data_IF_645533117048
#
_entry.id   IF_645533117048
#
_cell.length_a   1.000
_cell.length_b   1.000
_cell.length_c   1.000
_cell.angle_alpha   90.00
_cell.angle_beta   90.00
_cell.angle_gamma   90.00
#
_symmetry.space_group_name_H-M   'P 1'
#
loop_
_entity.id
_entity.type
_entity.pdbx_description
1 polymer ?
#
# COMPACT_ATOMS: atom_id res chain seq x y z
N UNK A 1 -10.97 29.53 1.83
CA UNK A 1 -11.02 29.43 0.14
C UNK A 1 -10.98 27.69 -0.01
N UNK A 2 -12.29 27.00 -0.98
CA UNK A 2 -12.54 25.71 -0.67
C UNK A 2 -12.28 25.35 -1.81
N UNK A 3 -10.85 24.23 -1.59
CA UNK A 3 -10.57 23.28 -2.60
C UNK A 3 -11.63 22.47 -2.99
N UNK A 4 -11.90 22.90 -4.50
CA UNK A 4 -13.39 21.79 -5.41
C UNK A 4 -12.78 20.61 -5.46
N UNK A 5 -13.25 19.54 -6.58
CA UNK A 5 -12.67 18.56 -6.40
C UNK A 5 -11.82 17.57 -5.17
N UNK A 6 -11.71 18.23 -3.84
CA UNK A 6 -11.77 16.83 -2.77
C UNK A 6 -12.27 16.34 -2.25
N UNK A 7 -11.44 15.22 -1.73
CA UNK A 7 -11.75 14.17 -0.82
C UNK A 7 -11.22 14.01 0.70
N UNK A 8 -11.86 13.68 1.67
CA UNK A 8 -10.95 13.01 2.96
C UNK A 8 -10.74 12.13 2.89
N UNK A 9 -9.42 11.45 3.36
CA UNK A 9 -9.10 10.40 3.84
C UNK A 9 -8.42 9.92 5.35
N UNK A 10 -8.80 9.32 6.13
CA UNK A 10 -8.76 9.15 7.64
C UNK A 10 -7.61 7.72 7.68
N UNK A 11 -6.51 8.22 8.38
CA UNK A 11 -5.45 7.32 8.74
C UNK A 11 -5.32 7.27 10.12
N UNK A 12 -4.74 6.22 10.68
CA UNK A 12 -4.66 5.89 12.13
C UNK A 12 -3.09 6.05 12.12
N UNK A 13 -3.13 7.13 13.51
CA UNK A 13 -1.83 6.96 13.48
C UNK A 13 -1.81 6.20 15.14
N UNK A 14 -1.26 5.04 14.82
CA UNK A 14 -0.96 4.31 16.53
C UNK A 14 0.05 3.16 16.51
N UNK A 15 1.05 3.38 17.95
CA UNK A 15 1.70 2.56 18.03
C UNK A 15 1.27 2.10 19.91
N UNK A 16 1.23 0.90 19.98
CA UNK A 16 0.03 0.74 21.45
C UNK A 16 1.83 0.38 22.23
N UNK A 17 3.22 0.33 21.92
CA UNK A 17 3.97 0.69 22.83
C UNK A 17 4.49 1.80 22.99
N UNK A 18 3.92 2.69 22.34
CA UNK A 18 4.41 4.42 22.55
C UNK A 18 3.44 4.77 23.10
N UNK A 19 1.77 4.76 23.72
CA UNK A 19 0.65 4.97 23.86
C UNK A 19 -0.44 4.03 24.00
N UNK A 20 -0.99 3.93 24.52
CA UNK A 20 -3.06 3.15 24.69
C UNK A 20 -3.57 4.18 23.94
N UNK A 21 -3.27 5.59 23.67
CA UNK A 21 -4.68 6.10 23.26
C UNK A 21 -3.96 6.10 21.48
N UNK A 22 -4.61 6.28 20.29
CA UNK A 22 -4.69 6.67 19.19
C UNK A 22 -4.69 8.02 19.05
N UNK A 23 -4.49 8.52 17.26
CA UNK A 23 -4.84 9.35 17.03
C UNK A 23 -5.33 8.70 15.42
N UNK A 24 -5.91 9.73 14.74
CA UNK A 24 -6.39 9.65 13.75
C UNK A 24 -6.45 11.21 12.51
N UNK A 25 -5.63 11.18 11.60
CA UNK A 25 -5.74 12.17 10.45
C UNK A 25 -6.27 12.25 9.65
N UNK A 26 -7.49 13.21 9.20
CA UNK A 26 -7.49 13.13 8.25
C UNK A 26 -7.04 14.00 7.40
N UNK A 27 -6.74 13.42 6.15
CA UNK A 27 -6.34 13.89 4.81
C UNK A 27 -6.71 14.59 3.70
N UNK A 28 -6.46 15.61 3.30
CA UNK A 28 -7.29 15.94 2.17
C UNK A 28 -6.65 15.09 0.51
N UNK A 29 -7.60 15.02 -0.13
CA UNK A 29 -6.81 14.07 -1.57
C UNK A 29 -7.77 15.23 -3.03
N UNK A 30 -7.07 15.46 -3.42
CA UNK A 30 -7.54 15.75 -5.01
C UNK A 30 -7.84 14.60 -5.70
N UNK A 31 -9.21 15.10 -6.47
CA UNK A 31 -10.00 14.72 -6.65
C UNK A 31 -9.15 14.19 -8.69
N UNK A 32 -9.29 13.33 -9.34
CA UNK A 32 -8.79 13.13 -10.24
C UNK A 32 -9.68 13.69 -11.47
N UNK A 33 -8.40 14.47 -12.23
CA UNK A 33 -8.73 15.77 -13.27
C UNK A 33 -8.67 15.20 -14.36
N UNK A 34 -9.61 14.44 -15.82
CA UNK A 34 -9.13 14.18 -17.06
C UNK A 34 -8.05 15.49 -17.85
N UNK A 35 -7.18 14.73 -18.36
CA UNK A 35 -6.30 15.31 -19.48
C UNK A 35 -6.91 15.15 -20.81
N UNK A 36 -6.56 15.90 -21.76
CA UNK A 36 -6.99 16.26 -23.40
C UNK A 36 -6.55 14.54 -23.68
N UNK A 37 -7.10 13.71 -24.33
CA UNK A 37 -6.94 12.39 -24.44
C UNK A 37 -7.18 11.33 -23.83
N UNK A 38 -7.80 11.81 -22.65
CA UNK A 38 -8.65 10.56 -21.94
C UNK A 38 -9.89 10.45 -22.21
N UNK A 39 -10.03 9.06 -21.88
CA UNK A 39 -11.61 8.68 -22.39
C UNK A 39 -12.45 9.11 -21.57
N UNK A 40 -12.40 10.14 -20.01
CA UNK A 40 -13.44 9.94 -19.38
C UNK A 40 -13.30 12.61 -19.86
N UNK A 41 -12.38 12.77 -20.66
CA UNK A 41 -12.12 14.17 -21.15
C UNK A 41 -13.18 14.56 -21.31
N UNK A 42 -14.01 16.01 -20.54
CA UNK A 42 -14.60 16.86 -20.46
C UNK A 42 -16.12 16.25 -19.53
N UNK A 43 -15.71 15.27 -18.59
CA UNK A 43 -16.58 14.18 -18.17
C UNK A 43 -17.10 15.10 -16.29
N UNK A 44 -15.64 15.85 -16.03
CA UNK A 44 -16.08 16.92 -14.98
C UNK A 44 -16.70 18.19 -15.66
N UNK A 45 -17.58 18.31 -14.31
CA UNK A 45 -18.43 20.00 -14.49
C UNK A 45 -17.90 20.65 -13.68
N UNK A 46 -16.81 20.53 -12.71
CA UNK A 46 -17.00 21.47 -11.88
C UNK A 46 -15.44 21.97 -12.44
N UNK A 47 -15.43 23.75 -12.37
CA UNK A 47 -14.60 24.73 -12.46
C UNK A 47 -13.45 24.90 -11.41
N UNK A 48 -12.48 23.83 -11.78
CA UNK A 48 -11.44 24.21 -10.63
C UNK A 48 -10.73 26.08 -10.36
N UNK A 49 -10.65 26.44 -9.57
CA UNK A 49 -9.85 27.51 -9.39
C UNK A 49 -8.83 27.68 -9.87
N UNK A 50 -7.95 28.41 -11.30
CA UNK A 50 -7.12 28.72 -11.38
C UNK A 50 -6.07 29.09 -10.54
N UNK A 51 -6.18 29.78 -9.27
CA UNK A 51 -5.29 30.31 -8.06
C UNK A 51 -4.46 29.17 -7.45
N UNK A 52 -5.82 28.47 -6.98
CA UNK A 52 -5.22 26.89 -6.59
C UNK A 52 -4.74 25.76 -7.49
N UNK A 53 -4.46 25.85 -8.43
CA UNK A 53 -3.85 24.54 -9.52
C UNK A 53 -2.34 25.45 -9.68
N UNK A 54 -2.90 26.54 -9.67
CA UNK A 54 -1.00 27.25 -10.12
C UNK A 54 -0.29 27.23 -8.27
N UNK A 55 -0.84 27.00 -7.55
CA UNK A 55 -0.60 27.18 -5.94
C UNK A 55 0.48 25.81 -5.97
N UNK A 56 1.72 26.32 -4.64
CA UNK A 56 2.82 25.18 -4.25
C UNK A 56 2.09 24.00 -3.84
N UNK A 57 2.70 22.98 -4.69
CA UNK A 57 1.95 21.70 -3.30
C UNK A 57 3.47 20.85 -3.46
N UNK A 58 3.79 20.14 -1.96
CA UNK A 58 2.51 20.62 -0.87
C UNK A 58 3.01 21.88 -0.10
N UNK A 59 2.14 22.47 0.31
CA UNK A 59 1.88 23.66 0.58
C UNK A 59 2.11 24.26 2.05
N UNK A 60 3.12 25.43 2.41
CA UNK A 60 3.62 25.77 3.06
C UNK A 60 3.28 25.32 4.35
N UNK A 61 2.09 25.88 4.46
CA UNK A 61 1.23 25.30 6.18
C UNK A 61 0.20 24.28 5.64
N UNK A 62 0.30 22.91 5.81
CA UNK A 62 -0.88 21.95 5.80
C UNK A 62 -2.06 22.41 7.28
N UNK A 63 -3.10 22.65 7.14
CA UNK A 63 -4.11 21.98 7.65
C UNK A 63 -5.04 21.07 7.82
N UNK A 64 -4.64 20.26 8.88
CA UNK A 64 -5.53 18.87 8.82
C UNK A 64 -6.37 18.88 10.43
N UNK A 65 -7.42 17.70 10.17
CA UNK A 65 -7.95 17.81 11.41
C UNK A 65 -7.54 15.75 11.84
N UNK A 66 -7.05 16.57 13.37
CA UNK A 66 -6.37 15.16 14.02
C UNK A 66 -7.61 14.98 15.04
N UNK A 67 -7.97 13.35 15.32
CA UNK A 67 -8.70 13.31 16.32
C UNK A 67 -7.92 12.48 17.67
N UNK A 68 -8.03 12.74 18.17
CA UNK A 68 -7.50 12.20 19.59
C UNK A 68 -8.60 10.64 20.81
N UNK A 69 -8.18 9.85 20.60
CA UNK A 69 -8.67 8.74 21.24
C UNK A 69 -8.72 9.04 22.98
N UNK A 70 -8.06 9.73 23.47
CA UNK A 70 -7.25 10.58 24.72
C UNK A 70 -8.57 11.67 24.99
N UNK A 71 -8.77 12.55 24.36
CA UNK A 71 -9.93 13.43 24.45
C UNK A 71 -11.23 13.53 23.57
N UNK A 72 -11.37 12.62 23.01
CA UNK A 72 -12.42 11.89 22.02
C UNK A 72 -13.09 13.03 21.37
N UNK A 73 -11.99 14.17 21.01
CA UNK A 73 -12.28 15.76 19.85
C UNK A 73 -11.65 15.33 18.90
N UNK A 74 -12.12 16.09 17.94
CA UNK A 74 -11.05 16.47 16.71
C UNK A 74 -10.75 17.90 16.90
N UNK A 75 -9.66 18.46 16.21
CA UNK A 75 -8.25 19.22 16.54
C UNK A 75 -8.40 19.74 15.08
N UNK A 76 -8.27 21.00 14.77
CA UNK A 76 -7.70 21.65 13.69
C UNK A 76 -6.46 21.84 13.99
N UNK A 77 -5.04 21.49 12.78
CA UNK A 77 -4.05 21.70 13.36
C UNK A 77 -3.16 21.91 12.60
N UNK A 78 -2.28 23.39 12.35
CA UNK A 78 -1.50 23.66 11.11
C UNK A 78 -0.19 22.97 11.44
N UNK A 79 0.08 22.27 10.14
CA UNK A 79 1.50 21.58 10.38
C UNK A 79 2.05 22.37 8.99
N UNK A 80 3.61 23.07 9.70
CA UNK A 80 4.36 23.62 8.96
C UNK A 80 5.52 22.51 7.87
N UNK A 81 5.75 22.97 6.51
CA UNK A 81 6.18 22.54 5.74
C UNK A 81 8.00 22.72 6.19
N UNK A 82 8.68 20.86 5.68
CA UNK A 82 10.09 21.26 5.82
C UNK A 82 10.31 20.86 4.52
N UNK A 83 11.52 21.49 4.13
CA UNK A 83 12.21 21.63 2.63
C UNK A 83 11.34 22.28 1.73
N UNK A 84 11.56 22.32 0.49
CA UNK A 84 10.91 22.88 -0.47
C UNK A 84 9.53 21.96 -1.35
N UNK A 85 9.15 22.99 -2.25
CA UNK A 85 8.08 22.66 -2.83
C UNK A 85 8.09 21.84 -4.24
N UNK A 86 7.43 20.68 -3.89
CA UNK A 86 7.62 19.46 -4.82
C UNK A 86 6.58 19.91 -6.20
N UNK A 87 5.80 20.85 -6.66
CA UNK A 87 5.50 20.92 -7.70
C UNK A 87 4.26 22.27 -7.81
N UNK A 88 3.21 22.05 -8.41
CA UNK A 88 1.92 22.64 -8.35
C UNK A 88 0.74 22.10 -8.59
N UNK A 89 -0.14 21.88 -7.77
CA UNK A 89 -1.84 21.58 -7.27
C UNK A 89 -1.90 20.82 -8.55
N UNK A 90 -1.59 21.41 -9.67
CA UNK A 90 -2.78 20.74 -10.37
C UNK A 90 -1.43 19.65 -11.44
N UNK A 91 -0.52 19.50 -11.09
CA UNK A 91 0.78 18.34 -11.48
C UNK A 91 -0.09 16.96 -10.45
N UNK A 92 -0.38 17.18 -9.49
CA UNK A 92 -1.01 15.97 -8.62
C UNK A 92 -2.34 15.31 -8.77
N UNK A 93 -3.62 16.39 -9.86
CA UNK A 93 -4.27 15.92 -9.96
C UNK A 93 -4.43 14.67 -11.23
N UNK A 94 -3.17 14.47 -11.59
CA UNK A 94 -2.92 14.03 -13.01
C UNK A 94 -2.98 12.63 -12.63
N UNK A 95 -2.83 12.16 -11.43
CA UNK A 95 -2.63 11.30 -10.70
C UNK A 95 -3.60 10.29 -10.66
N UNK A 96 -4.53 9.05 -11.40
CA UNK A 96 -6.04 8.62 -11.24
C UNK A 96 -6.44 8.20 -9.62
N UNK A 97 -7.33 8.17 -9.41
CA UNK A 97 -7.74 7.51 -8.18
C UNK A 97 -7.71 6.27 -7.83
N UNK A 98 -6.95 5.49 -7.54
CA UNK A 98 -6.35 4.55 -7.22
C UNK A 98 -6.88 4.28 -5.74
N UNK A 99 -7.72 3.03 -5.31
CA UNK A 99 -8.23 2.93 -4.22
C UNK A 99 -7.37 2.55 -3.47
N UNK A 100 -5.55 1.85 -3.51
CA UNK A 100 -4.87 1.44 -2.67
C UNK A 100 -3.77 2.49 -1.51
N UNK A 101 -3.97 3.15 -1.81
CA UNK A 101 -3.09 4.14 -1.22
C UNK A 101 -3.06 4.09 0.36
N UNK A 102 -2.24 3.72 1.14
CA UNK A 102 -2.10 3.47 2.68
C UNK A 102 -0.91 4.45 3.35
N UNK A 103 -1.23 3.94 4.72
CA UNK A 103 -0.02 4.92 6.01
C UNK A 103 0.05 4.02 6.58
N UNK A 104 1.87 4.33 6.90
CA UNK A 104 2.26 3.53 8.17
C UNK A 104 2.79 4.50 9.42
N UNK A 105 2.27 4.18 10.32
CA UNK A 105 2.78 5.13 11.47
C UNK A 105 4.07 4.44 12.65
N UNK A 106 4.92 5.11 12.24
CA UNK A 106 6.77 4.85 13.07
C UNK A 106 7.31 5.83 13.81
N UNK A 107 7.91 5.50 14.82
CA UNK A 107 8.57 6.40 15.63
C UNK A 107 7.97 7.95 15.84
N UNK A 108 7.02 7.81 16.50
CA UNK A 108 6.31 9.46 16.59
C UNK A 108 5.79 9.83 15.16
N UNK A 109 5.92 9.48 14.12
CA UNK A 109 5.38 10.23 12.82
C UNK A 109 4.29 9.62 11.86
N UNK A 110 3.43 9.80 11.06
CA UNK A 110 2.42 9.37 10.20
C UNK A 110 3.46 9.55 9.04
N UNK A 111 3.49 8.14 8.05
CA UNK A 111 3.88 8.08 6.35
C UNK A 111 2.58 7.95 5.79
N UNK A 112 1.65 8.84 4.92
CA UNK A 112 1.16 8.67 4.10
C UNK A 112 1.36 8.77 2.76
N UNK A 113 0.49 7.83 1.84
CA UNK A 113 0.85 7.45 0.01
C UNK A 113 0.22 8.30 -0.09
N UNK A 114 0.95 9.45 -0.79
CA UNK A 114 0.14 10.52 -1.40
C UNK A 114 -0.31 10.15 -3.01
N UNK A 115 -0.82 11.62 -3.73
CA UNK A 115 -0.65 11.52 -5.25
C UNK A 115 0.60 11.44 -5.49
N UNK A 116 0.94 10.81 -6.73
CA UNK A 116 2.13 10.72 -7.44
C UNK A 116 2.93 9.81 -7.32
N UNK A 117 2.86 9.20 -5.90
CA UNK A 117 3.26 8.19 -5.51
C UNK A 117 4.54 8.96 -4.11
N UNK A 118 4.11 10.22 -4.12
CA UNK A 118 4.91 11.17 -3.06
C UNK A 118 4.41 10.09 -1.18
N UNK A 119 5.41 10.48 -0.49
CA UNK A 119 4.95 9.82 0.95
C UNK A 119 5.10 11.57 1.83
N UNK A 120 4.09 11.90 2.67
CA UNK A 120 4.24 12.68 3.65
C UNK A 120 4.02 12.07 4.96
N UNK A 121 5.34 12.73 5.18
CA UNK A 121 6.00 12.31 6.64
C UNK A 121 5.44 13.65 7.65
N UNK A 122 4.14 12.94 8.22
CA UNK A 122 3.51 14.21 9.48
C UNK A 122 4.21 14.32 10.90
N UNK A 123 4.60 14.84 11.36
CA UNK A 123 5.03 14.51 12.77
C UNK A 123 4.08 15.22 13.69
N UNK A 124 3.31 14.37 14.70
CA UNK A 124 2.59 15.10 15.47
C UNK A 124 2.55 15.47 16.41
N UNK A 125 4.10 15.64 16.84
CA UNK A 125 4.36 16.72 18.04
C UNK A 125 5.14 17.33 17.93
N UNK A 126 5.47 17.65 16.51
CA UNK A 126 6.28 19.00 16.28
C UNK A 126 5.50 19.87 15.05
N UNK A 127 4.30 19.54 14.88
CA UNK A 127 3.74 19.94 13.87
C UNK A 127 4.32 20.79 12.65
N UNK A 128 5.32 19.86 12.03
CA UNK A 128 5.70 19.94 11.47
C UNK A 128 5.29 18.28 10.41
N UNK A 129 5.69 19.10 8.83
CA UNK A 129 5.74 17.71 7.50
C UNK A 129 6.84 18.19 6.99
N UNK A 130 6.75 16.44 6.15
CA UNK A 130 8.05 16.81 5.34
C UNK A 130 7.43 15.69 4.12
N UNK A 131 7.69 16.03 2.80
CA UNK A 131 7.92 15.39 1.60
C UNK A 131 8.27 14.41 0.99
N UNK A 132 8.19 13.41 0.54
CA UNK A 132 9.53 12.28 0.07
C UNK A 132 8.97 12.14 -1.22
N UNK A 133 10.13 12.35 -2.06
CA UNK A 133 9.87 11.81 -3.44
C UNK A 133 9.62 10.47 -3.87
N UNK A 134 8.88 9.59 -4.80
CA UNK A 134 8.79 8.26 -4.96
C UNK A 134 10.59 7.72 -4.91
N UNK A 135 10.37 6.42 -5.36
CA UNK A 135 11.73 5.89 -5.82
C UNK A 135 11.97 5.86 -7.22
N UNK A 136 13.02 6.18 -7.85
CA UNK A 136 13.15 6.60 -8.81
C UNK A 136 12.83 4.81 -9.83
N UNK A 137 12.09 5.16 -11.05
CA UNK A 137 12.04 4.23 -11.95
C UNK A 137 10.76 3.97 -11.70
N UNK A 138 9.89 3.98 -10.37
CA UNK A 138 8.32 3.99 -10.60
C UNK A 138 7.60 4.89 -11.13
N UNK A 139 7.27 4.49 -12.75
CA UNK A 139 6.89 5.77 -14.24
C UNK A 139 5.13 4.97 -13.87
N UNK A 140 4.49 6.13 -13.80
CA UNK A 140 3.00 5.98 -13.22
C UNK A 140 2.34 5.29 -14.27
N UNK A 141 2.06 4.63 -15.05
CA UNK A 141 1.26 4.69 -16.34
C UNK A 141 0.71 2.88 -16.14
N UNK A 142 -0.53 3.06 -14.97
CA UNK A 142 -1.51 2.41 -15.05
C UNK A 142 -1.34 1.49 -12.89
N UNK A 143 -2.00 1.65 -12.37
CA UNK A 143 -2.29 0.74 -11.14
C UNK A 143 -1.38 0.76 -10.17
N UNK A 144 -1.75 1.54 -8.97
CA UNK A 144 -0.74 1.55 -7.91
C UNK A 144 0.00 0.12 -7.34
N UNK A 145 1.28 -0.06 -8.01
CA UNK A 145 2.19 -1.14 -7.24
C UNK A 145 2.65 -0.54 -6.52
N UNK A 146 2.61 -0.28 -5.84
CA UNK A 146 3.39 1.08 -4.52
C UNK A 146 2.73 0.85 -2.84
N UNK A 147 3.06 0.06 -2.23
CA UNK A 147 2.70 -0.20 -0.87
C UNK A 147 3.68 0.45 0.30
N UNK A 148 3.63 1.20 1.20
CA UNK A 148 4.07 1.49 2.60
C UNK A 148 4.01 0.61 3.32
N UNK A 149 5.31 0.31 3.98
CA UNK A 149 5.23 -0.70 5.02
C UNK A 149 6.15 -0.30 6.54
N UNK A 150 5.96 -1.04 7.71
CA UNK A 150 7.27 -1.00 8.73
C UNK A 150 8.03 -2.03 9.09
N UNK A 151 8.83 -1.85 9.38
CA UNK A 151 9.91 -3.01 9.59
C UNK A 151 10.92 -2.51 10.86
N UNK A 152 11.76 -3.47 11.41
CA UNK A 152 12.60 -3.26 12.49
C UNK A 152 13.32 -1.83 11.51
N UNK A 153 13.74 -1.98 10.60
CA UNK A 153 14.99 -0.63 10.01
C UNK A 153 14.35 0.07 9.72
N UNK A 154 12.95 0.34 10.10
CA UNK A 154 12.25 1.42 9.62
C UNK A 154 11.45 1.00 8.31
N UNK A 155 10.59 2.78 8.00
CA UNK A 155 9.21 2.68 6.61
C UNK A 155 10.71 1.98 5.50
N UNK A 156 9.20 1.06 5.05
CA UNK A 156 9.68 0.92 3.40
C UNK A 156 8.72 0.73 2.43
N UNK A 157 9.32 1.13 1.30
CA UNK A 157 7.98 0.96 0.03
C UNK A 157 8.30 -0.96 -0.93
N UNK A 158 7.44 -1.22 -1.30
CA UNK A 158 7.81 -2.46 -1.98
C UNK A 158 6.79 -2.00 -3.15
N UNK A 159 7.01 -1.73 -4.32
CA UNK A 159 6.38 -2.20 -5.91
C UNK A 159 6.35 -3.37 -6.46
N UNK A 160 5.62 -3.37 -7.47
CA UNK A 160 6.11 -4.27 -8.79
C UNK A 160 6.02 -3.48 -9.64
N UNK A 161 6.54 -4.10 -10.88
CA UNK A 161 6.81 -3.38 -11.69
C UNK A 161 6.64 -4.49 -13.15
N UNK A 162 5.96 -3.80 -14.04
CA UNK A 162 5.38 -4.82 -15.12
C UNK A 162 4.81 -6.21 -14.93
N UNK A 163 4.10 -5.87 -13.33
CA UNK A 163 3.35 -7.16 -13.36
C UNK A 163 4.11 -8.35 -12.83
N UNK A 164 5.71 -8.50 -12.71
CA UNK A 164 6.60 -9.42 -12.34
C UNK A 164 7.73 -9.26 -11.73
N UNK A 165 8.51 -7.57 -11.52
CA UNK A 165 9.23 -7.49 -10.76
C UNK A 165 9.09 -6.75 -9.91
N UNK A 166 9.45 -7.52 -8.58
CA UNK A 166 9.14 -6.99 -7.28
C UNK A 166 10.73 -5.98 -6.97
N UNK A 167 10.05 -5.10 -6.68
CA UNK A 167 11.34 -3.95 -5.73
C UNK A 167 10.88 -3.80 -4.46
N UNK A 168 11.81 -3.48 -3.47
CA UNK A 168 11.44 -3.37 -2.09
C UNK A 168 12.90 -2.43 -1.75
N UNK A 169 12.39 -0.99 -1.26
CA UNK A 169 13.28 0.66 -0.68
C UNK A 169 13.36 0.40 0.43
N UNK A 170 14.31 0.35 1.26
CA UNK A 170 13.79 1.37 2.57
C UNK A 170 14.14 2.59 2.64
N UNK A 171 13.44 3.36 3.13
CA UNK A 171 13.45 4.44 3.70
C UNK A 171 14.80 4.85 4.67
N UNK A 172 15.63 5.10 4.20
CA UNK A 172 17.08 6.11 4.75
C UNK A 172 16.44 7.88 5.41
N UNK A 173 16.68 7.52 6.93
CA UNK A 173 16.30 8.89 7.46
C UNK A 173 17.68 9.27 8.22
N UNK A 174 18.51 8.33 7.99
CA UNK A 174 19.74 9.00 9.48
C UNK A 174 20.98 10.17 8.13
N UNK A 175 20.40 10.67 7.27
CA UNK A 175 20.82 11.86 6.75
C UNK A 175 19.91 13.32 6.84
N UNK A 176 20.71 14.16 6.52
CA UNK A 176 19.69 16.05 6.17
C UNK A 176 18.59 14.84 5.42
N UNK A 177 18.57 13.97 4.32
CA UNK A 177 17.79 14.16 3.84
C UNK A 177 16.96 12.62 3.38
N UNK A 178 15.85 12.78 3.13
CA UNK A 178 15.46 11.65 3.30
C UNK A 178 15.32 10.50 2.39
N UNK A 179 15.82 9.99 1.96
CA UNK A 179 16.12 8.99 0.63
C UNK A 179 15.74 7.09 0.42
N UNK A 180 15.47 7.05 -0.51
CA UNK A 180 14.73 5.13 -0.63
C UNK A 180 16.15 4.96 -1.09
N UNK A 181 16.21 4.01 -0.39
CA UNK A 181 17.49 2.90 -0.71
C UNK A 181 16.99 1.43 -1.57
N UNK A 182 17.17 1.07 -2.46
CA UNK A 182 16.99 -0.26 -2.85
C UNK A 182 17.70 -1.12 -2.28
N UNK A 183 16.50 -2.39 -1.55
CA UNK A 183 17.53 -3.18 -1.03
C UNK A 183 17.26 -4.55 -1.86
N UNK A 184 15.79 -4.96 -2.62
CA UNK A 184 15.83 -6.07 -3.33
C UNK A 184 14.77 -5.24 -4.51
N UNK A 185 15.46 -6.50 -5.50
CA UNK A 185 14.80 -5.95 -6.65
C UNK A 185 15.10 -7.65 -7.14
N UNK A 186 13.87 -8.42 -7.66
CA UNK A 186 13.78 -9.44 -8.35
C UNK A 186 12.55 -9.90 -9.50
N UNK A 187 13.28 -10.03 -10.42
CA UNK A 187 12.09 -10.45 -11.70
C UNK A 187 11.34 -11.85 -11.41
N UNK A 188 10.05 -12.04 -11.09
CA UNK A 188 9.57 -12.90 -11.33
C UNK A 188 9.25 -14.21 -12.40
N UNK A 189 9.38 -13.31 -13.57
CA UNK A 189 8.75 -13.45 -14.68
C UNK A 189 9.36 -15.16 -14.94
N UNK A 190 10.45 -15.23 -14.57
CA UNK A 190 10.77 -16.87 -15.09
C UNK A 190 10.24 -17.89 -14.17
N UNK A 191 10.20 -17.33 -13.03
CA UNK A 191 9.61 -18.22 -11.61
C UNK A 191 7.96 -18.60 -12.12
N UNK A 192 7.17 -17.44 -12.56
CA UNK A 192 5.77 -17.66 -13.15
C UNK A 192 5.73 -18.09 -13.92
N UNK A 193 6.53 -18.23 -15.21
CA UNK A 193 6.36 -18.91 -16.43
C UNK A 193 6.69 -20.40 -16.38
N UNK A 194 7.53 -20.76 -15.40
CA UNK A 194 8.32 -22.25 -14.82
C UNK A 194 6.43 -22.65 -13.87
N UNK A 195 5.99 -22.16 -13.20
CA UNK A 195 4.82 -22.47 -12.52
C UNK A 195 3.47 -22.62 -13.19
N UNK A 196 3.24 -22.20 -14.34
CA UNK A 196 2.30 -21.64 -14.90
C UNK A 196 1.46 -20.79 -14.32
N UNK A 197 1.97 -19.50 -13.39
CA UNK A 197 0.91 -18.74 -12.77
C UNK A 197 1.13 -17.23 -13.32
N UNK A 198 -0.30 -16.44 -13.16
CA UNK A 198 -0.43 -15.32 -13.94
C UNK A 198 -0.17 -14.25 -13.01
N UNK A 199 0.15 -12.82 -13.61
CA UNK A 199 0.40 -12.25 -12.95
C UNK A 199 -0.54 -11.87 -11.66
N UNK A 200 -1.54 -12.30 -11.67
CA UNK A 200 -2.74 -11.93 -10.85
C UNK A 200 -2.13 -12.54 -9.24
N UNK A 201 -2.02 -14.06 -9.71
CA UNK A 201 -1.24 -14.64 -8.15
C UNK A 201 0.11 -13.52 -7.66
N UNK A 202 1.10 -12.89 -8.47
CA UNK A 202 1.97 -12.22 -7.61
C UNK A 202 1.00 -10.60 -6.35
N UNK A 203 0.18 -9.78 -7.61
CA UNK A 203 -0.48 -8.80 -6.66
C UNK A 203 -0.74 -10.04 -5.22
N UNK A 204 -1.97 -11.13 -5.64
CA UNK A 204 -2.47 -11.31 -4.21
C UNK A 204 -1.01 -11.97 -3.12
N UNK A 205 0.05 -12.39 -3.24
CA UNK A 205 1.43 -12.68 -2.99
C UNK A 205 1.91 -11.32 -1.90
N UNK A 206 1.74 -10.44 -2.72
CA UNK A 206 2.36 -8.99 -1.82
C UNK A 206 0.93 -8.35 -1.21
N UNK A 207 -0.08 -8.86 -1.69
CA UNK A 207 -1.23 -8.27 -0.57
C UNK A 207 -0.96 -8.88 0.80
N UNK A 208 -0.88 -10.02 0.88
CA UNK A 208 -0.85 -10.96 1.90
C UNK A 208 0.17 -10.92 2.67
N UNK A 209 1.33 -9.96 1.99
CA UNK A 209 3.01 -9.75 2.57
C UNK A 209 2.78 -8.42 3.27
N UNK A 210 2.31 -7.55 3.24
CA UNK A 210 1.80 -6.50 3.54
C UNK A 210 2.21 -5.47 5.01
N UNK A 211 1.69 -6.81 5.89
CA UNK A 211 1.89 -6.94 7.39
C UNK A 211 3.65 -7.36 7.77
N UNK A 212 4.11 -7.68 7.00
CA UNK A 212 5.71 -8.34 7.09
C UNK A 212 6.87 -7.65 6.82
N UNK A 213 7.84 -7.73 7.34
CA UNK A 213 9.12 -6.87 7.32
C UNK A 213 9.65 -7.16 5.77
N UNK A 214 10.70 -6.06 5.14
CA UNK A 214 10.81 -6.68 3.81
C UNK A 214 12.08 -7.78 3.53
N UNK A 215 12.74 -8.59 4.83
CA UNK A 215 12.89 -9.92 4.41
C UNK A 215 11.88 -10.96 4.36
N UNK A 216 11.19 -10.84 5.35
CA UNK A 216 10.13 -11.39 5.33
C UNK A 216 9.25 -11.30 4.16
N UNK A 217 8.82 -10.38 3.46
CA UNK A 217 8.18 -10.63 2.52
C UNK A 217 8.05 -11.50 1.06
N UNK A 218 9.68 -11.84 1.09
CA UNK A 218 9.89 -12.22 0.01
C UNK A 218 10.52 -13.89 0.36
N UNK A 219 10.65 -14.21 1.91
CA UNK A 219 10.40 -15.31 1.95
C UNK A 219 8.69 -15.96 2.33
N UNK A 220 7.69 -15.04 2.44
CA UNK A 220 6.73 -15.10 2.58
C UNK A 220 5.68 -15.35 0.98
N UNK A 221 6.30 -14.18 -0.35
CA UNK A 221 6.06 -14.66 -1.58
C UNK A 221 6.62 -15.95 -1.75
N UNK A 222 7.68 -16.72 -1.25
CA UNK A 222 8.49 -18.15 -1.50
C UNK A 222 7.31 -18.58 -0.75
N UNK A 223 6.91 -18.81 0.06
CA UNK A 223 6.20 -19.88 0.97
C UNK A 223 5.13 -19.61 0.56
N UNK A 224 4.53 -18.83 0.05
CA UNK A 224 2.85 -18.61 -0.79
C UNK A 224 3.27 -19.61 -2.16
N UNK A 225 4.35 -18.84 -2.62
CA UNK A 225 4.93 -19.20 -4.13
C UNK A 225 4.79 -21.32 -3.67
N UNK A 226 5.25 -21.32 -2.73
CA UNK A 226 5.25 -23.00 -2.11
C UNK A 226 4.34 -23.67 -1.88
N UNK A 227 3.05 -23.01 -0.80
CA UNK A 227 2.15 -23.36 -0.95
C UNK A 227 1.31 -23.72 -2.45
N UNK A 228 1.10 -23.11 -3.25
CA UNK A 228 0.34 -22.98 -4.25
C UNK A 228 0.88 -24.09 -5.18
N UNK A 229 2.34 -24.46 -4.98
CA UNK A 229 2.69 -25.22 -5.99
C UNK A 229 2.24 -26.75 -5.31
N UNK A 230 2.38 -26.85 -3.88
CA UNK A 230 1.63 -28.26 -3.06
C UNK A 230 0.46 -28.24 -3.58
N UNK A 231 -0.07 -27.10 -3.31
CA UNK A 231 -1.56 -27.04 -3.95
C UNK A 231 -2.16 -27.52 -5.28
N UNK A 232 -1.33 -27.03 -5.97
CA UNK A 232 -1.20 -27.73 -7.30
C UNK A 232 -1.01 -28.88 -7.74
N UNK A 233 0.13 -29.85 -7.21
CA UNK A 233 0.19 -30.89 -7.01
C UNK A 233 -0.46 -31.87 -6.53
N UNK A 234 -0.88 -31.35 -5.46
CA UNK A 234 -2.29 -32.08 -4.70
C UNK A 234 -3.52 -32.25 -5.56
N UNK A 235 -3.77 -31.47 -6.40
CA UNK A 235 -5.04 -31.34 -7.30
C UNK A 235 -4.55 -32.07 -8.64
N UNK A 236 -3.66 -32.09 -8.87
CA UNK A 236 -2.91 -32.76 -10.32
C UNK A 236 -2.84 -34.38 -9.62
N UNK A 237 -2.79 -34.93 -8.68
CA UNK A 237 -2.59 -35.55 -7.98
C UNK A 237 -4.01 -36.65 -7.62
N UNK A 238 -5.02 -35.91 -7.08
CA UNK A 238 -6.82 -36.45 -7.44
C UNK A 238 -7.06 -36.21 -8.48
N UNK A 239 -6.54 -34.91 -9.35
CA UNK A 239 -6.99 -35.87 -10.84
C UNK A 239 -6.97 -36.54 -11.62
N UNK A 240 -5.85 -37.38 -11.14
CA UNK A 240 -5.04 -38.64 -11.82
C UNK A 240 -6.36 -39.83 -10.91
N UNK A 241 -6.60 -39.78 -9.79
CA UNK A 241 -8.00 -40.40 -9.42
C UNK A 241 -8.66 -41.06 -9.92
N UNK A 242 -9.40 -42.17 -9.54
CA UNK A 242 -10.37 -42.58 -10.98
C UNK A 242 -11.64 -42.29 -10.93
N UNK A 243 -11.71 -41.10 -10.40
CA UNK A 243 -13.31 -40.06 -10.64
C UNK A 243 -12.72 -38.25 -10.76
N UNK A 244 -13.30 -38.78 -12.26
CA UNK A 244 -13.11 -37.19 -13.20
C UNK A 244 -13.86 -35.99 -12.78
N UNK A 245 -12.82 -34.77 -13.14
CA UNK A 245 -13.86 -34.01 -13.05
C UNK A 245 -13.97 -32.85 -12.04
N UNK A 246 -13.67 -32.24 -12.09
CA UNK A 246 -14.26 -30.45 -11.43
C UNK A 246 -12.99 -29.33 -12.36
N UNK A 247 -13.84 -28.63 -13.21
CA UNK A 247 -13.64 -27.50 -13.97
C UNK A 247 -12.73 -26.53 -13.51
N UNK A 248 -11.81 -26.21 -13.71
CA UNK A 248 -10.87 -25.29 -13.53
C UNK A 248 -11.56 -23.58 -13.76
N UNK A 249 -12.53 -23.60 -12.82
CA UNK A 249 -12.85 -22.12 -13.87
C UNK A 249 -12.95 -21.25 -12.14
N UNK A 250 -13.02 -21.63 -10.93
CA UNK A 250 -13.44 -21.04 -9.76
C UNK A 250 -11.55 -21.04 -8.71
N UNK A 251 -10.59 -20.49 -8.84
CA UNK A 251 -9.82 -20.16 -8.01
C UNK A 251 -9.70 -18.83 -7.35
N UNK A 252 -10.19 -18.05 -7.95
CA UNK A 252 -10.48 -16.61 -6.92
C UNK A 252 -11.94 -16.96 -6.26
N UNK A 253 -12.96 -17.81 -6.34
CA UNK A 253 -13.64 -18.17 -5.49
C UNK A 253 -13.30 -19.39 -3.92
N UNK A 254 -12.49 -19.85 -4.02
CA UNK A 254 -11.98 -21.16 -3.60
C UNK A 254 -10.96 -20.38 -2.70
N UNK A 255 -9.95 -18.91 -2.70
CA UNK A 255 -9.10 -18.31 -1.96
C UNK A 255 -10.14 -17.70 -1.10
N UNK A 256 -11.01 -17.03 -1.58
CA UNK A 256 -11.59 -16.27 -0.63
C UNK A 256 -13.05 -16.98 0.01
N UNK A 257 -12.82 -17.86 -0.12
CA UNK A 257 -14.28 -18.49 0.70
C UNK A 257 -13.45 -19.48 2.14
N UNK A 258 -12.49 -19.37 1.97
CA UNK A 258 -11.23 -19.79 3.36
C UNK A 258 -11.51 -18.73 4.10
N UNK A 259 -11.45 -17.03 4.05
CA UNK A 259 -10.90 -16.40 5.10
C UNK A 259 -12.21 -15.82 5.68
N UNK A 260 -12.54 -16.51 6.92
CA UNK A 260 -13.37 -15.97 7.85
C UNK A 260 -12.51 -14.60 8.52
N UNK A 261 -12.84 -13.46 9.06
CA UNK A 261 -11.55 -12.52 9.12
C UNK A 261 -11.76 -12.63 10.90
N UNK A 262 -12.72 -13.45 11.39
CA UNK A 262 -12.87 -13.40 13.12
C UNK A 262 -11.85 -14.64 14.12
N UNK A 263 -11.69 -15.97 12.89
CA UNK A 263 -10.91 -16.67 13.39
C UNK A 263 -8.97 -17.00 13.20
N UNK A 264 -8.88 -16.22 14.49
CA UNK A 264 -7.35 -15.99 14.29
C UNK A 264 -6.58 -17.79 14.23
N UNK A 265 -5.55 -17.93 14.12
CA UNK A 265 -4.20 -18.62 13.34
C UNK A 265 -4.99 -20.27 14.31
N UNK A 266 -5.87 -20.96 13.92
CA UNK A 266 -6.81 -22.46 14.09
C UNK A 266 -6.57 -23.27 12.99
N UNK A 267 -5.92 -23.51 12.12
CA UNK A 267 -6.13 -24.54 11.07
C UNK A 267 -4.79 -24.87 10.67
N UNK A 268 -3.98 -25.35 12.30
CA UNK A 268 -2.44 -26.18 12.52
C UNK A 268 -2.66 -27.52 13.09
N UNK A 269 -3.90 -27.56 13.54
CA UNK A 269 -3.57 -29.32 14.27
C UNK A 269 -4.69 -30.17 13.43
N UNK A 270 -4.59 -30.36 12.53
CA UNK A 270 -5.70 -32.15 11.98
C UNK A 270 -4.94 -32.94 10.91
N UNK A 271 -3.70 -32.93 10.73
CA UNK A 271 -2.78 -33.58 9.60
C UNK A 271 -1.46 -34.33 11.01
N UNK A 272 -1.97 -34.48 11.93
CA UNK A 272 -0.28 -35.43 12.30
C UNK A 272 -0.56 -35.94 13.98
N UNK A 273 -1.44 -36.79 14.09
CA UNK A 273 -1.39 -37.98 15.43
C UNK A 273 -2.28 -39.00 15.69
N UNK A 274 -1.64 -39.97 15.91
CA UNK A 274 -2.62 -41.08 16.07
C UNK A 274 -2.85 -42.24 14.80
N UNK A 275 -2.42 -43.07 14.41
CA UNK A 275 -0.78 -44.14 14.96
C UNK A 275 -1.74 -45.31 15.71
N UNK A 276 -2.20 -46.16 15.23
CA UNK A 276 -2.24 -47.54 15.12
C UNK A 276 -2.68 -48.20 16.83
N UNK A 277 -3.48 -48.89 16.76
CA UNK A 277 -3.76 -49.74 17.62
C UNK A 277 -4.86 -51.05 17.24
N UNK A 278 -5.28 -51.83 16.61
CA UNK A 278 -5.97 -53.37 16.99
C UNK A 278 -7.47 -53.20 15.33
#
# INVERSE_FOLDING_TARGET
MEIKETFQVEYLAYDPIESPYFKVVSVTRFGWTPEPGDFLYGSSSVPLDPEIEQSEWPPSVCILHVFSSRTRQWEERSFVREGDSMGIVSEMRRDWPTEQRNAVYWRGALYVHCQTDYVMRISLSSDKYHVIKPPPGIEVKHYPQFYLGKSSNGVYCASIKGGCRVQVWNLDESSCQMEWVLKHDRDLSKWLLKNKLSIDHVQIMVEKSKDLGPCRILITITIIAIEIMIWKHQQKRKLNGPHKQLKTRNLHGALMMNVDPTVGWRFLGFIHAKRLSS
#
